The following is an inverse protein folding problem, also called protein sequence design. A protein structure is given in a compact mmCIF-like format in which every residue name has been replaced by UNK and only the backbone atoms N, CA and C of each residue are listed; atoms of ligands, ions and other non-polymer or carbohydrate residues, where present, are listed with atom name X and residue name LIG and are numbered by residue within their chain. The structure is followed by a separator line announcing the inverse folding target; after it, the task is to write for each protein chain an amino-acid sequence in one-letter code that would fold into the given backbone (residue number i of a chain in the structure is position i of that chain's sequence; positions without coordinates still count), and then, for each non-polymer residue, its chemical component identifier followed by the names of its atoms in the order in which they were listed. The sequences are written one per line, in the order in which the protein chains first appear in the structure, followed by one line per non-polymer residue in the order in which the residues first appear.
data_IF_314204397144
#
_entry.id   IF_314204397144
#
_cell.length_a   1.000
_cell.length_b   1.000
_cell.length_c   1.000
_cell.angle_alpha   90.00
_cell.angle_beta   90.00
_cell.angle_gamma   90.00
#
_symmetry.space_group_name_H-M   'P 1'
#
loop_
_entity.id
_entity.type
_entity.pdbx_description
1 polymer ?
#
# COMPACT_ATOMS: atom_id res chain seq x y z
N UNK A 1 -11.07 -6.69 -9.81
CA UNK A 1 -10.19 -5.75 -9.59
C UNK A 1 -10.30 -5.75 -8.01
N UNK A 2 -9.08 -5.14 -8.09
CA UNK A 2 -8.07 -5.00 -6.69
C UNK A 2 -7.52 -3.61 -6.72
N UNK A 3 -7.48 -3.02 -5.06
CA UNK A 3 -6.16 -2.11 -4.44
C UNK A 3 -5.27 -2.79 -4.10
N UNK A 4 -4.25 -2.12 -4.64
CA UNK A 4 -3.17 -2.62 -3.96
C UNK A 4 -2.23 -1.48 -3.16
N UNK A 5 -1.84 -1.73 -1.90
CA UNK A 5 -1.04 -1.06 -1.12
C UNK A 5 0.17 -1.42 -0.67
N UNK A 6 1.59 -0.83 -1.32
CA UNK A 6 2.69 -1.53 -0.70
C UNK A 6 3.44 -0.82 0.76
N UNK A 7 3.94 -1.46 1.48
CA UNK A 7 4.36 -0.49 2.84
C UNK A 7 6.12 -1.50 2.67
N UNK A 8 6.79 -0.28 2.83
CA UNK A 8 8.10 -0.48 3.00
C UNK A 8 8.49 -1.65 4.31
N UNK A 9 9.16 -2.40 3.90
CA UNK A 9 9.30 -3.92 5.26
C UNK A 9 10.46 -3.10 6.44
N UNK A 10 10.78 -1.67 6.65
CA UNK A 10 10.91 -1.56 7.93
C UNK A 10 9.98 -0.56 8.67
N UNK A 11 8.98 -0.59 7.98
CA UNK A 11 7.51 0.34 8.54
C UNK A 11 7.01 -0.56 9.89
N UNK A 12 7.43 0.24 11.05
CA UNK A 12 6.79 -0.72 12.57
C UNK A 12 4.93 -1.38 12.45
N UNK A 13 5.13 -2.75 12.42
CA UNK A 13 3.71 -3.25 12.56
C UNK A 13 2.49 -2.86 13.12
N UNK A 14 3.07 -1.94 13.95
CA UNK A 14 1.83 -1.38 15.16
C UNK A 14 1.68 0.08 13.89
N UNK A 15 2.10 0.22 13.01
CA UNK A 15 1.67 1.64 12.24
C UNK A 15 1.17 1.07 11.06
N UNK A 16 1.80 -0.21 10.24
CA UNK A 16 1.03 -0.38 9.25
C UNK A 16 -0.65 -0.37 8.88
N UNK A 17 -1.48 -0.38 10.08
CA UNK A 17 -2.61 -0.85 10.00
C UNK A 17 -3.38 0.58 9.81
N UNK A 18 -2.77 2.10 10.74
CA UNK A 18 -2.94 2.91 10.25
C UNK A 18 -3.11 3.44 8.98
N UNK A 19 -0.94 3.14 8.68
CA UNK A 19 -1.09 3.92 7.18
C UNK A 19 -1.74 3.36 5.83
N UNK A 20 -2.02 2.29 6.27
CA UNK A 20 -2.63 1.26 4.99
C UNK A 20 -4.15 1.74 5.17
N UNK A 21 -5.09 2.07 5.84
CA UNK A 21 -6.47 2.89 5.90
C UNK A 21 -6.24 3.99 5.42
N UNK A 22 -5.23 5.05 6.31
CA UNK A 22 -4.86 6.85 5.34
C UNK A 22 -4.20 6.59 3.71
N UNK A 23 -3.88 5.47 3.15
CA UNK A 23 -3.21 5.15 2.12
C UNK A 23 -4.99 4.65 0.72
N UNK A 24 -5.50 4.03 1.77
CA UNK A 24 -6.65 3.88 0.77
C UNK A 24 -7.73 4.98 0.60
N UNK A 25 -7.29 5.70 1.84
CA UNK A 25 -8.78 7.01 1.79
C UNK A 25 -8.35 7.86 0.59
N UNK A 26 -6.78 8.16 0.95
CA UNK A 26 -5.76 9.45 -0.15
C UNK A 26 -6.02 8.53 -1.37
N UNK A 27 -5.97 7.37 -1.30
CA UNK A 27 -6.08 7.09 -3.05
C UNK A 27 -7.47 7.44 -3.95
N UNK A 28 -8.53 6.71 -2.93
CA UNK A 28 -10.25 7.00 -3.14
C UNK A 28 -9.87 8.86 -3.50
N UNK A 29 -9.70 9.38 -2.54
CA UNK A 29 -9.82 10.77 -2.74
C UNK A 29 -9.50 11.62 -3.82
N UNK A 30 -8.03 11.01 -4.62
CA UNK A 30 -7.02 11.50 -5.67
C UNK A 30 -7.73 11.07 -6.97
N UNK A 31 -8.87 9.45 -7.26
CA UNK A 31 -8.80 8.61 -8.34
C UNK A 31 -10.61 8.37 -8.07
N UNK A 32 -11.52 9.36 -7.52
CA UNK A 32 -12.59 8.73 -6.92
C UNK A 32 -13.47 9.05 -8.22
N UNK A 33 -13.35 9.74 -9.28
CA UNK A 33 -13.89 9.99 -10.61
C UNK A 33 -13.46 9.15 -11.20
N UNK A 34 -12.84 8.38 -10.90
CA UNK A 34 -12.39 7.32 -12.33
C UNK A 34 -13.04 6.14 -12.53
N UNK A 35 -14.06 5.19 -13.62
CA UNK A 35 -14.58 4.48 -13.46
C UNK A 35 -14.07 3.04 -12.84
N UNK A 36 -12.86 3.05 -12.89
CA UNK A 36 -12.65 1.58 -12.00
C UNK A 36 -12.69 1.99 -10.54
N UNK A 37 -12.14 2.97 -9.99
CA UNK A 37 -12.37 3.47 -8.28
C UNK A 37 -13.96 3.41 -7.45
N UNK A 38 -14.57 3.67 -9.07
CA UNK A 38 -16.49 3.79 -8.79
C UNK A 38 -17.04 2.26 -8.81
N UNK A 39 -16.73 1.57 -9.81
CA UNK A 39 -16.29 0.08 -9.57
C UNK A 39 -16.40 -0.46 -8.94
N UNK A 40 -14.77 -0.39 -7.93
CA UNK A 40 -14.63 -0.96 -6.95
C UNK A 40 -15.15 -0.24 -5.56
N UNK A 41 -14.96 0.79 -5.37
CA UNK A 41 -15.61 0.85 -4.38
C UNK A 41 -17.39 0.74 -4.02
N UNK A 42 -18.66 0.37 -4.86
CA UNK A 42 -19.66 -0.38 -5.75
C UNK A 42 -19.09 -1.50 -5.66
N UNK A 43 -18.90 -1.66 -5.80
CA UNK A 43 -18.11 -3.44 -5.52
C UNK A 43 -17.30 -4.31 -4.75
N UNK A 44 -16.58 -5.42 -4.95
CA UNK A 44 -16.10 -6.64 -4.22
C UNK A 44 -14.77 -5.07 -3.07
N UNK A 45 -14.51 -4.20 -3.13
CA UNK A 45 -14.02 -3.12 -2.56
C UNK A 45 -12.49 -3.88 -1.82
N UNK A 46 -11.98 -4.80 -2.70
CA UNK A 46 -11.24 -5.70 -2.37
C UNK A 46 -9.62 -5.25 -2.09
N UNK A 47 -8.58 -5.22 -1.07
CA UNK A 47 -7.34 -4.48 -1.03
C UNK A 47 -6.46 -5.45 -1.43
N UNK A 48 -5.12 -5.18 -1.53
CA UNK A 48 -4.08 -6.21 -1.28
C UNK A 48 -2.97 -5.60 -0.65
N UNK A 49 -2.37 -5.46 0.66
CA UNK A 49 -1.16 -5.16 1.66
C UNK A 49 0.00 -6.21 1.19
N UNK A 50 0.85 -5.71 0.59
CA UNK A 50 2.19 -6.17 0.69
C UNK A 50 2.98 -5.93 1.26
N UNK A 51 4.15 -6.15 1.60
CA UNK A 51 5.59 -5.88 1.82
C UNK A 51 6.42 -5.59 1.18
N UNK A 52 7.31 -4.21 0.61
CA UNK A 52 8.26 -4.51 -0.15
C UNK A 52 9.62 -4.09 0.64
N UNK A 53 10.84 -4.00 -0.40
CA UNK A 53 12.30 -3.52 -0.31
C UNK A 53 12.03 -1.68 -0.93
N UNK A 54 12.94 -1.14 -0.40
CA UNK A 54 13.11 0.05 -1.33
C UNK A 54 13.02 0.18 -2.63
N UNK A 55 14.11 -0.98 -3.09
CA UNK A 55 14.17 -0.86 -4.73
C UNK A 55 12.64 -1.54 -5.33
N UNK A 56 12.14 -2.52 -4.60
CA UNK A 56 10.64 -2.64 -5.27
C UNK A 56 9.76 -1.49 -5.33
N UNK A 57 9.97 -0.71 -3.96
CA UNK A 57 9.06 0.52 -3.56
C UNK A 57 9.37 1.51 -4.78
N UNK A 58 10.76 1.82 -4.99
CA UNK A 58 10.96 3.33 -6.17
C UNK A 58 10.58 2.39 -7.34
N UNK A 59 10.75 1.27 -7.99
CA UNK A 59 10.32 0.63 -8.93
C UNK A 59 8.58 0.94 -9.03
N UNK A 60 8.22 0.40 -8.62
CA UNK A 60 6.71 0.63 -8.11
C UNK A 60 6.46 2.19 -8.40
N UNK A 61 6.76 3.14 -7.83
CA UNK A 61 6.27 4.71 -8.41
C UNK A 61 6.47 4.73 -9.57
N UNK A 62 7.07 4.21 -10.52
CA UNK A 62 7.05 4.21 -12.10
C UNK A 62 5.73 3.53 -12.31
N UNK A 63 4.58 3.25 -11.71
CA UNK A 63 3.39 2.32 -12.46
C UNK A 63 2.51 3.54 -11.99
N UNK A 64 1.70 3.96 -13.20
CA UNK A 64 0.85 4.81 -13.37
C UNK A 64 -0.67 4.65 -12.67
N UNK A 65 -1.35 5.29 -11.85
CA UNK A 65 -2.58 5.97 -11.17
C UNK A 65 -2.30 5.54 -9.76
N UNK A 66 -0.56 6.01 -9.16
CA UNK A 66 -0.26 6.32 -7.55
C UNK A 66 -0.57 6.90 -6.68
N UNK A 67 -0.76 7.09 -5.46
CA UNK A 67 -0.09 7.85 -4.75
C UNK A 67 0.83 7.02 -3.25
N UNK A 68 1.85 8.07 -2.84
CA UNK A 68 2.77 7.78 -2.08
C UNK A 68 2.56 8.37 -1.03
N UNK A 69 2.20 8.24 0.05
CA UNK A 69 2.13 8.50 1.59
C UNK A 69 3.47 9.08 2.46
N UNK A 70 3.23 9.72 3.42
CA UNK A 70 4.36 10.03 4.15
C UNK A 70 3.92 9.60 5.68
N UNK A 71 4.71 9.51 6.72
CA UNK A 71 4.45 9.26 8.17
C UNK A 71 4.69 10.21 8.90
N UNK A 72 4.40 11.38 9.48
CA UNK A 72 4.95 12.48 10.53
C UNK A 72 5.21 11.72 11.94
N UNK A 73 5.24 10.80 12.12
CA UNK A 73 5.94 10.15 13.49
C UNK A 73 6.94 9.32 13.03
N UNK A 74 7.81 9.20 11.81
CA UNK A 74 8.62 8.58 11.27
C UNK A 74 9.30 9.92 10.11
N UNK A 75 9.06 10.98 11.09
CA UNK A 75 10.09 12.05 9.96
C UNK A 75 9.86 12.57 9.08
N UNK A 76 8.42 12.36 8.28
CA UNK A 76 7.79 12.33 7.32
C UNK A 76 8.47 11.31 6.11
N UNK A 77 9.02 10.58 6.31
CA UNK A 77 9.85 9.50 5.50
C UNK A 77 8.42 8.41 5.04
N UNK A 78 8.84 8.46 3.85
CA UNK A 78 7.51 7.84 2.37
C UNK A 78 7.29 6.21 2.71
N UNK A 79 6.35 5.97 3.57
CA UNK A 79 6.17 4.53 4.39
C UNK A 79 5.23 3.44 3.00
N UNK A 80 4.23 4.04 2.47
CA UNK A 80 3.69 3.14 1.40
C UNK A 80 3.02 4.17 0.11
N UNK A 81 2.71 3.14 -0.48
CA UNK A 81 2.22 3.49 -1.62
C UNK A 81 1.19 2.60 -2.07
N UNK A 82 -0.02 3.18 -2.50
CA UNK A 82 -1.29 2.54 -2.82
C UNK A 82 -1.88 3.30 -4.13
N UNK A 83 -2.59 2.36 -4.98
CA UNK A 83 -2.60 1.97 -6.37
C UNK A 83 -3.94 2.23 -6.57
N UNK A 84 -4.51 3.05 -7.85
CA UNK A 84 -6.22 2.81 -7.97
C UNK A 84 -6.11 1.51 -8.54
N UNK A 85 -7.58 0.78 -7.72
CA UNK A 85 -7.48 -0.37 -8.32
C UNK A 85 -7.76 -0.37 -9.75
N UNK A 86 -7.07 -1.64 -10.31
CA UNK A 86 -7.58 -2.30 -11.77
C UNK A 86 -8.23 -3.38 -11.40
N UNK A 87 -8.21 -3.89 -13.11
CA UNK A 87 -7.85 -5.47 -13.27
C UNK A 87 -6.68 -6.51 -13.62
N UNK A 88 -6.16 -5.56 -14.24
CA UNK A 88 -4.86 -6.05 -14.87
C UNK A 88 -3.27 -5.15 -14.05
N UNK A 89 -2.60 -5.20 -13.24
CA UNK A 89 -0.96 -4.91 -12.61
C UNK A 89 -0.02 -5.93 -13.46
N UNK A 90 1.15 -4.60 -14.12
CA UNK A 90 2.52 -5.00 -14.23
C UNK A 90 2.39 -6.53 -13.56
N UNK A 91 3.68 -7.86 -13.73
CA UNK A 91 3.56 -8.94 -13.90
C UNK A 91 4.18 -8.93 -12.30
N UNK A 92 5.24 -7.85 -11.96
CA UNK A 92 5.85 -8.17 -10.66
C UNK A 92 4.47 -8.03 -9.65
N UNK A 93 3.76 -7.21 -9.78
CA UNK A 93 2.86 -7.53 -8.62
C UNK A 93 2.27 -9.15 -8.09
N UNK A 94 2.25 -9.56 -8.90
CA UNK A 94 2.08 -11.30 -8.37
C UNK A 94 2.70 -11.69 -7.71
N UNK A 95 4.07 -11.31 -7.67
CA UNK A 95 5.24 -12.11 -6.68
C UNK A 95 5.56 -11.22 -5.80
N UNK A 96 5.02 -9.85 -5.41
CA UNK A 96 4.77 -8.78 -4.33
C UNK A 96 4.56 -9.76 -3.32
N UNK A 97 4.98 -9.95 -1.78
CA UNK A 97 4.84 -10.42 -0.58
C UNK A 97 3.84 -10.27 0.30
N UNK A 98 2.71 -10.64 0.64
CA UNK A 98 1.67 -9.86 1.00
C UNK A 98 2.05 -9.64 2.36
N UNK A 99 1.63 -8.49 2.80
CA UNK A 99 2.32 -7.92 4.61
C UNK A 99 1.64 -8.61 5.51
N UNK A 100 2.24 -9.57 6.36
CA UNK A 100 1.38 -10.20 7.63
C UNK A 100 2.53 -9.59 9.00
N UNK A 101 1.71 -9.42 10.17
CA UNK A 101 2.46 -8.61 11.17
C UNK A 101 3.12 -9.56 11.68
N UNK A 102 4.45 -9.59 12.12
CA UNK A 102 5.92 -10.32 12.71
C UNK A 102 5.13 -11.33 14.21
N UNK A 103 4.50 -10.03 14.98
CA UNK A 103 4.32 -10.58 15.96
C UNK A 103 5.20 -10.36 16.65
N UNK A 104 5.12 -10.51 18.65
CA UNK A 104 5.92 -9.52 19.70
C UNK A 104 7.59 -9.65 19.86
N UNK A 105 8.25 -11.27 19.18
CA UNK A 105 9.37 -11.67 18.83
C UNK A 105 10.54 -10.73 18.94
N UNK A 106 10.23 -9.78 17.82
CA UNK A 106 11.21 -8.38 17.40
C UNK A 106 11.75 -7.37 18.72
N UNK A 107 10.26 -7.58 19.67
CA UNK A 107 10.72 -6.57 20.76
C UNK A 107 11.70 -7.32 21.71
N UNK A 108 11.57 -8.41 22.08
CA UNK A 108 12.31 -9.05 22.87
C UNK A 108 13.88 -9.61 23.11
N UNK A 109 14.87 -8.74 22.31
CA UNK A 109 15.94 -8.64 22.43
C UNK A 109 16.32 -6.89 22.53
N UNK A 110 16.28 -6.70 23.87
CA UNK A 110 16.75 -5.30 24.41
C UNK A 110 17.33 -5.80 25.91
#
# INVERSE_FOLDING_TARGET
MKMYILVKRHIPDKLVPVITAHASLACFRKFEHTANMQTWINGIFKKVVCVVTDAEFLNAQKEPDNITLTESSLDNQEVCIAFAPREEYAKMFKFLKMWRPQGPEQYTQQ
#
